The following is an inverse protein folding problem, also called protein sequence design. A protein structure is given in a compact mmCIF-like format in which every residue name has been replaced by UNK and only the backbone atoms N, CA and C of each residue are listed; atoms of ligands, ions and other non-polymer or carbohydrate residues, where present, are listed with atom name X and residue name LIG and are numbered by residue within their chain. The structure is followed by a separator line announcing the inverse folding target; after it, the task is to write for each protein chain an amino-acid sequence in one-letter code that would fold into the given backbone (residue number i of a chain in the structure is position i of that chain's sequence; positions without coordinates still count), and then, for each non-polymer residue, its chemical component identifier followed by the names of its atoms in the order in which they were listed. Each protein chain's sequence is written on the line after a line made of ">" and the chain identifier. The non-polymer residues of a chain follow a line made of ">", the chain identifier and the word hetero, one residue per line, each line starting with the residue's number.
data_IF_913079618796
#
_entry.id   IF_913079618796
#
_cell.length_a   1.000
_cell.length_b   1.000
_cell.length_c   1.000
_cell.angle_alpha   90.00
_cell.angle_beta   90.00
_cell.angle_gamma   90.00
#
_symmetry.space_group_name_H-M   'P 1'
#
loop_
_entity.id
_entity.type
_entity.pdbx_description
1 polymer ?
#
# COMPACT_ATOMS: atom_id res chain seq x y z
N UNK A 1 14.82 -5.51 15.30
CA UNK A 1 13.49 -5.31 14.53
C UNK A 1 12.94 -6.88 14.55
N UNK A 2 11.42 -6.63 15.06
CA UNK A 2 11.21 -7.74 14.17
C UNK A 2 10.74 -8.47 13.38
N UNK A 3 10.63 -9.55 12.30
CA UNK A 3 10.84 -9.94 11.07
C UNK A 3 9.28 -9.84 10.89
N UNK A 4 8.96 -8.78 9.74
CA UNK A 4 7.83 -8.63 8.79
C UNK A 4 6.86 -10.07 8.36
N UNK A 5 5.88 -10.52 9.19
CA UNK A 5 5.24 -11.42 8.71
C UNK A 5 4.43 -10.84 7.35
N UNK A 6 3.86 -12.50 6.76
CA UNK A 6 3.43 -12.26 5.76
C UNK A 6 1.99 -11.75 5.79
N UNK A 7 1.29 -12.37 7.05
CA UNK A 7 0.34 -11.82 7.96
C UNK A 7 -0.06 -9.97 7.99
N UNK A 8 1.42 -9.66 8.88
CA UNK A 8 1.45 -7.95 8.92
C UNK A 8 1.22 -7.15 7.48
N UNK A 9 1.99 -7.67 6.10
CA UNK A 9 1.58 -6.96 4.84
C UNK A 9 0.44 -7.37 4.15
N UNK A 10 -0.39 -8.28 4.74
CA UNK A 10 -1.99 -8.85 4.68
C UNK A 10 -2.49 -7.31 4.95
N UNK A 11 -2.19 -7.33 6.46
CA UNK A 11 -3.37 -6.06 7.22
C UNK A 11 -2.94 -3.99 6.78
N UNK A 12 -1.13 -4.66 6.42
CA UNK A 12 -0.70 -3.35 5.70
C UNK A 12 -2.02 -2.91 4.64
N UNK A 13 -1.54 -3.70 3.33
CA UNK A 13 -2.03 -3.87 2.43
C UNK A 13 -3.85 -3.53 2.40
N UNK A 14 -4.58 -4.04 3.12
CA UNK A 14 -6.23 -3.86 3.26
C UNK A 14 -6.27 -2.13 3.73
N UNK A 15 -5.27 -2.10 4.81
CA UNK A 15 -5.38 -0.91 5.60
C UNK A 15 -4.81 0.43 4.74
N UNK A 16 -3.85 0.64 3.55
CA UNK A 16 -4.08 0.97 2.59
C UNK A 16 -4.88 1.05 1.50
N UNK A 17 -6.11 -0.05 1.02
CA UNK A 17 -6.87 0.46 0.15
C UNK A 17 -8.03 1.20 0.85
N UNK A 18 -8.18 0.66 2.24
CA UNK A 18 -8.96 1.61 2.96
C UNK A 18 -8.93 2.87 3.32
N UNK A 19 -7.48 3.40 3.73
CA UNK A 19 -7.35 4.91 3.94
C UNK A 19 -7.40 5.49 2.70
N UNK A 20 -6.93 4.93 1.04
CA UNK A 20 -6.99 5.59 0.06
C UNK A 20 -8.57 6.13 -0.49
N UNK A 21 -9.72 5.27 0.00
CA UNK A 21 -10.74 5.42 -0.08
C UNK A 21 -11.23 6.61 0.81
N UNK A 22 -10.67 6.64 1.45
CA UNK A 22 -11.26 7.54 2.77
C UNK A 22 -10.35 9.11 2.44
N UNK A 23 -9.24 9.23 2.12
CA UNK A 23 -8.67 10.38 1.52
C UNK A 23 -9.15 10.72 0.16
N UNK A 24 -9.46 10.19 -0.32
CA UNK A 24 -10.33 10.61 -1.97
C UNK A 24 -11.69 10.95 -2.00
N UNK A 25 -12.13 11.19 -0.81
CA UNK A 25 -13.89 10.83 -0.79
C UNK A 25 -13.65 12.57 -1.12
N UNK A 26 -13.09 13.80 -0.82
CA UNK A 26 -13.51 15.35 -0.84
C UNK A 26 -12.47 16.05 -1.30
N UNK A 27 -10.74 15.32 -1.61
CA UNK A 27 -10.07 16.27 -1.45
C UNK A 27 -10.35 16.80 -2.91
N UNK A 28 -9.65 17.59 -3.68
CA UNK A 28 -9.55 17.84 -5.16
C UNK A 28 -8.40 17.26 -5.64
N UNK A 29 -8.26 16.74 -6.49
CA UNK A 29 -7.37 15.78 -7.16
C UNK A 29 -5.84 15.82 -7.80
N UNK A 30 -6.55 17.52 -8.15
CA UNK A 30 -5.44 18.20 -8.49
C UNK A 30 -4.06 18.56 -7.42
N UNK A 31 -4.79 18.94 -6.13
CA UNK A 31 -3.34 19.30 -4.88
C UNK A 31 -3.07 18.04 -4.49
N UNK A 32 -3.46 16.74 -5.02
CA UNK A 32 -2.73 15.45 -4.13
C UNK A 32 -2.25 14.64 -5.73
N UNK A 33 -1.75 15.67 -6.53
CA UNK A 33 -2.22 14.37 -8.31
C UNK A 33 -0.65 13.78 -8.11
N UNK A 34 0.57 14.36 -7.63
CA UNK A 34 1.52 13.68 -7.45
C UNK A 34 1.82 12.46 -6.21
N UNK A 35 1.78 12.95 -4.84
CA UNK A 35 1.28 12.06 -3.92
C UNK A 35 0.57 10.63 -4.53
N UNK A 36 -0.31 10.76 -5.07
CA UNK A 36 -1.45 9.68 -5.65
C UNK A 36 -0.34 9.20 -6.84
N UNK A 37 0.34 9.85 -7.65
CA UNK A 37 1.01 8.86 -8.27
C UNK A 37 1.96 8.13 -7.74
N UNK A 38 3.10 8.75 -6.76
CA UNK A 38 3.77 7.93 -5.81
C UNK A 38 3.19 6.94 -5.18
N UNK A 39 2.02 7.18 -4.52
CA UNK A 39 1.05 5.94 -3.97
C UNK A 39 0.82 5.15 -4.96
N UNK A 40 0.76 5.13 -6.58
CA UNK A 40 -0.38 3.84 -6.93
C UNK A 40 1.72 3.57 -7.44
N UNK A 41 2.37 4.58 -7.76
CA UNK A 41 3.82 3.55 -8.25
C UNK A 41 4.39 2.20 -7.32
N UNK A 42 4.14 2.52 -6.11
CA UNK A 42 4.30 1.74 -4.65
C UNK A 42 3.37 0.63 -4.82
N UNK A 43 2.22 0.48 -4.87
CA UNK A 43 1.13 -0.39 -4.95
C UNK A 43 1.52 -1.38 -6.94
N UNK A 44 1.70 -0.92 -7.91
CA UNK A 44 2.46 -1.25 -8.77
C UNK A 44 3.42 -2.03 -8.95
N UNK A 45 4.70 -1.79 -8.24
CA UNK A 45 5.76 -2.48 -7.57
C UNK A 45 5.92 -3.53 -6.96
N UNK A 46 4.84 -3.58 -5.63
CA UNK A 46 4.41 -4.65 -4.70
C UNK A 46 3.58 -5.73 -5.46
N UNK A 47 2.82 -5.31 -6.23
CA UNK A 47 1.77 -6.14 -6.93
C UNK A 47 2.71 -6.66 -8.40
N UNK A 48 3.57 -6.17 -9.13
CA UNK A 48 4.54 -6.64 -9.85
C UNK A 48 5.62 -7.77 -9.20
N UNK A 49 5.58 -7.47 -7.61
CA UNK A 49 6.98 -8.42 -7.18
C UNK A 49 6.54 -9.96 -6.77
N UNK A 50 5.06 -9.49 -7.13
CA UNK A 50 4.05 -11.39 -6.44
C UNK A 50 3.49 -11.39 -7.80
N UNK A 51 3.38 -11.09 -8.61
CA UNK A 51 2.69 -11.27 -9.84
C UNK A 51 1.51 -11.57 -9.90
N UNK A 52 0.85 -10.09 -9.65
CA UNK A 52 -0.45 -10.02 -8.94
C UNK A 52 -0.91 -8.40 -9.77
N UNK A 53 -2.39 -8.32 -9.95
CA UNK A 53 -2.91 -7.02 -10.68
C UNK A 53 -3.13 -6.00 -9.57
N UNK A 54 -2.23 -4.59 -10.13
CA UNK A 54 -1.48 -3.77 -9.47
C UNK A 54 -3.06 -3.19 -8.60
N UNK A 55 -2.85 -3.57 -7.78
CA UNK A 55 -4.34 -3.23 -6.42
C UNK A 55 -3.67 -3.32 -5.39
N UNK A 56 -3.90 -3.03 -4.03
CA UNK A 56 -3.74 -3.09 -2.94
C UNK A 56 -4.42 -4.34 -2.24
N UNK A 57 -5.84 -4.57 -2.31
CA UNK A 57 -6.62 -5.50 -2.29
C UNK A 57 -6.10 -6.28 -2.93
N UNK A 58 -6.09 -6.72 -4.30
CA UNK A 58 -5.71 -7.50 -4.85
C UNK A 58 -3.68 -8.06 -4.34
N UNK A 59 -3.50 -7.19 -3.92
CA UNK A 59 -1.77 -7.70 -3.36
C UNK A 59 -2.23 -8.36 -2.04
N UNK A 60 -3.14 -7.79 -1.24
CA UNK A 60 -3.42 -8.53 0.51
C UNK A 60 -3.75 -9.50 0.33
N UNK A 61 -4.99 -10.03 -0.91
CA UNK A 61 -5.77 -11.45 -1.43
C UNK A 61 -4.36 -12.16 -1.81
N UNK A 62 -3.44 -11.83 -2.34
CA UNK A 62 -2.30 -12.92 -2.66
C UNK A 62 -1.26 -13.40 -2.05
N UNK A 63 -1.02 -12.60 -0.76
CA UNK A 63 -0.58 -12.75 0.31
C UNK A 63 -1.12 -13.27 0.89
N UNK A 64 -2.33 -13.24 1.08
CA UNK A 64 -3.10 -14.23 2.78
C UNK A 64 -3.16 -15.65 1.97
N UNK A 65 -3.58 -15.59 0.52
CA UNK A 65 -3.76 -17.04 0.14
C UNK A 65 -2.39 -17.90 -0.44
N UNK A 66 -0.99 -17.84 -0.03
CA UNK A 66 -0.02 -18.14 0.07
C UNK A 66 0.76 -18.75 1.22
N UNK A 67 1.35 -19.73 1.48
CA UNK A 67 1.49 -20.47 2.96
C UNK A 67 2.38 -19.23 3.00
N UNK A 68 2.89 -19.34 4.28
CA UNK A 68 3.82 -18.43 5.42
C UNK A 68 4.85 -19.13 4.70
N UNK A 69 5.54 -20.24 4.39
CA UNK A 69 6.53 -20.63 4.38
C UNK A 69 6.62 -20.89 2.78
N UNK A 70 6.06 -20.67 2.10
CA UNK A 70 6.73 -19.92 0.43
C UNK A 70 7.07 -19.08 0.10
N UNK A 71 7.33 -18.04 1.26
CA UNK A 71 7.88 -16.62 1.16
C UNK A 71 9.07 -16.67 1.50
N UNK A 72 10.35 -15.97 0.77
CA UNK A 72 11.24 -15.60 0.93
C UNK A 72 11.38 -14.05 1.48
N UNK A 73 12.62 -13.89 2.77
CA UNK A 73 12.94 -12.96 3.45
C UNK A 73 12.93 -11.54 2.33
N UNK A 74 13.54 -11.34 1.18
CA UNK A 74 13.54 -10.54 0.57
C UNK A 74 12.32 -9.86 -0.15
N UNK A 75 11.58 -11.04 -0.81
CA UNK A 75 10.21 -10.65 -1.24
C UNK A 75 9.77 -9.90 0.02
N UNK A 76 9.59 -10.34 1.43
CA UNK A 76 8.86 -9.61 2.29
C UNK A 76 9.44 -8.36 2.87
N UNK A 77 10.26 -8.13 2.57
CA UNK A 77 11.35 -7.13 2.87
C UNK A 77 10.99 -5.94 1.83
N UNK A 78 10.97 -6.38 0.47
CA UNK A 78 10.16 -5.55 -0.66
C UNK A 78 8.92 -4.79 -0.32
N UNK A 79 7.96 -5.91 -0.09
CA UNK A 79 6.66 -5.82 -0.14
C UNK A 79 6.67 -4.56 1.40
N UNK A 80 7.00 -4.88 2.16
CA UNK A 80 7.16 -4.28 3.43
C UNK A 80 7.76 -2.74 3.03
N UNK A 81 8.65 -2.20 2.50
CA UNK A 81 9.63 -1.09 1.99
C UNK A 81 8.47 -0.50 1.37
N UNK A 82 7.58 -1.37 -0.11
CA UNK A 82 6.48 -0.41 -0.99
C UNK A 82 5.08 -0.38 0.09
N UNK A 83 4.71 -0.72 1.28
CA UNK A 83 3.69 -1.17 2.51
C UNK A 83 3.93 0.29 2.73
N UNK A 84 5.34 0.91 3.11
CA UNK A 84 5.54 2.13 4.34
C UNK A 84 5.57 3.30 3.33
N UNK A 85 6.14 3.15 2.09
CA UNK A 85 6.13 4.50 1.29
C UNK A 85 4.90 4.49 0.88
N UNK A 86 4.39 3.47 0.47
CA UNK A 86 2.84 4.39 0.01
C UNK A 86 1.87 4.66 1.15
N UNK A 87 2.13 4.03 2.28
CA UNK A 87 1.34 4.60 3.76
C UNK A 87 2.34 5.84 4.02
N UNK A 88 3.36 6.19 3.87
CA UNK A 88 3.69 7.57 3.83
C UNK A 88 3.06 8.57 2.93
N UNK A 89 3.20 8.85 1.45
CA UNK A 89 2.12 8.94 0.33
C UNK A 89 0.67 9.49 0.70
N UNK A 90 0.26 8.31 1.34
CA UNK A 90 -1.34 8.32 1.96
C UNK A 90 -1.24 9.45 3.09
N UNK A 91 -0.76 9.56 3.79
CA UNK A 91 -0.49 10.52 4.73
C UNK A 91 -0.23 11.84 4.31
N UNK A 92 0.56 11.99 3.30
CA UNK A 92 0.65 13.36 3.03
C UNK A 92 -0.78 13.94 2.02
N UNK A 93 -1.65 13.18 1.63
CA UNK A 93 -2.55 13.13 0.68
C UNK A 93 -3.56 13.85 1.73
N UNK A 94 -4.01 12.64 3.17
CA UNK A 94 -4.98 13.36 4.44
C UNK A 94 -4.49 14.48 4.79
N UNK A 95 -3.32 15.19 4.74
CA UNK A 95 -2.87 16.06 5.56
C UNK A 95 -3.21 17.60 4.54
N UNK A 96 -3.57 16.96 3.62
CA UNK A 96 -3.82 17.75 2.35
C UNK A 96 -5.52 18.41 2.38
N UNK A 97 -5.93 17.18 2.39
CA UNK A 97 -7.78 16.85 2.93
C UNK A 97 -7.85 17.65 4.36
N UNK A 98 -7.66 17.58 5.53
CA UNK A 98 -7.66 17.95 6.42
C UNK A 98 -7.27 19.40 6.63
N UNK A 99 -6.41 20.17 5.83
CA UNK A 99 -6.23 21.55 5.73
C UNK A 99 -7.31 22.45 5.08
N UNK A 100 -8.29 21.71 4.36
CA UNK A 100 -8.76 22.34 3.26
C UNK A 100 -10.84 22.58 4.17
N UNK A 101 -10.51 21.72 5.49
CA UNK A 101 -11.51 21.74 6.27
C UNK A 101 -11.70 22.77 7.17
#
# INVERSE_FOLDING_TARGET
>A
MPATTPADLVISFRSLARRRREALGDTDPAAVAADLDELQRHVDAAAAAIGVPAHADAVAAAIEARRSDDWDDVTLDELRGHALDAGAALRRIAAVTAADD
#
